data_IF_925679752809
#
_entry.id   IF_925679752809
#
_cell.length_a   1.000
_cell.length_b   1.000
_cell.length_c   1.000
_cell.angle_alpha   90.00
_cell.angle_beta   90.00
_cell.angle_gamma   90.00
#
_symmetry.space_group_name_H-M   'P 1'
#
loop_
_entity.id
_entity.type
_entity.pdbx_description
1 polymer ?
#
# COMPACT_ATOMS: atom_id res chain seq x y z
N UNK A 1 38.86 42.95 59.20
CA UNK A 1 37.48 42.60 58.70
C UNK A 1 37.50 41.91 57.25
N UNK A 2 37.67 40.80 57.03
CA UNK A 2 37.78 40.51 55.68
C UNK A 2 36.15 40.04 55.34
N UNK A 3 35.61 40.80 54.33
CA UNK A 3 34.08 40.51 53.81
C UNK A 3 34.86 39.30 52.97
N UNK A 4 34.09 37.97 52.68
CA UNK A 4 33.98 37.27 51.96
C UNK A 4 32.65 36.93 51.06
N UNK A 5 32.85 37.76 49.82
CA UNK A 5 31.87 37.54 49.15
C UNK A 5 31.87 36.13 48.16
N UNK A 6 30.72 35.82 48.27
CA UNK A 6 30.12 34.11 48.09
C UNK A 6 29.60 34.19 46.86
N UNK A 7 30.75 33.99 45.68
CA UNK A 7 29.89 34.39 44.36
C UNK A 7 28.88 32.95 44.05
N UNK A 8 27.65 33.01 44.20
CA UNK A 8 26.64 31.88 44.28
C UNK A 8 26.65 32.17 42.44
N UNK A 9 27.68 31.20 41.75
CA UNK A 9 27.58 30.61 40.86
C UNK A 9 26.00 30.21 40.26
N UNK A 10 24.57 30.50 39.73
CA UNK A 10 23.43 29.42 39.14
C UNK A 10 23.87 29.13 37.67
N UNK A 11 24.10 27.78 37.93
CA UNK A 11 23.97 27.14 36.68
C UNK A 11 22.87 26.84 36.38
N UNK A 12 22.48 27.64 35.17
CA UNK A 12 21.49 27.56 34.53
C UNK A 12 21.89 26.46 33.59
N UNK A 13 21.03 25.35 33.61
CA UNK A 13 21.31 24.25 33.07
C UNK A 13 20.18 24.45 31.46
N UNK A 14 20.61 24.94 30.60
CA UNK A 14 20.11 25.31 29.31
C UNK A 14 19.40 23.53 28.74
N UNK A 15 18.35 23.06 28.90
CA UNK A 15 17.77 22.04 28.81
C UNK A 15 17.26 22.31 27.23
N UNK A 16 17.97 21.77 26.27
CA UNK A 16 17.80 22.10 24.97
C UNK A 16 17.05 20.70 24.89
N UNK A 17 15.89 21.32 24.17
CA UNK A 17 14.62 20.38 23.95
C UNK A 17 15.53 19.37 23.31
N UNK A 18 15.48 18.29 23.61
CA UNK A 18 16.02 16.83 22.38
C UNK A 18 14.68 17.11 21.48
N UNK A 19 14.58 17.75 20.28
CA UNK A 19 14.00 17.19 19.17
C UNK A 19 14.03 16.17 18.84
N UNK A 20 13.49 15.36 19.54
CA UNK A 20 13.03 13.73 19.07
C UNK A 20 12.09 14.27 18.19
N UNK A 21 12.66 14.18 16.87
CA UNK A 21 11.19 14.20 15.71
C UNK A 21 10.55 12.53 15.44
N UNK A 22 9.75 12.87 16.43
CA UNK A 22 8.69 12.27 16.17
C UNK A 22 8.40 11.60 14.91
N UNK A 23 9.38 10.55 14.83
CA UNK A 23 8.72 9.55 13.61
C UNK A 23 7.09 9.16 13.46
N UNK A 24 6.29 10.25 13.06
CA UNK A 24 4.96 9.49 13.40
C UNK A 24 4.82 8.15 12.71
N UNK A 25 4.09 7.17 13.04
CA UNK A 25 3.79 5.60 12.89
C UNK A 25 3.34 5.97 11.39
N UNK A 26 4.02 5.46 10.16
CA UNK A 26 3.37 4.69 9.31
C UNK A 26 2.45 3.61 9.12
N UNK A 27 1.76 3.74 9.24
CA UNK A 27 0.52 2.82 9.06
C UNK A 27 0.09 2.57 7.53
N UNK A 28 0.30 1.51 6.96
CA UNK A 28 -0.15 0.53 5.91
C UNK A 28 -1.11 -0.23 5.62
N UNK A 29 -2.05 0.21 5.13
CA UNK A 29 -3.46 -1.04 5.09
C UNK A 29 -3.08 -2.17 4.05
N UNK A 30 -3.10 -3.30 4.63
CA UNK A 30 -2.25 -4.89 3.91
C UNK A 30 -4.04 -5.32 2.96
N UNK A 31 -3.60 -4.78 1.52
CA UNK A 31 -4.24 -5.21 0.83
C UNK A 31 -5.56 -4.34 0.80
N UNK A 32 -5.45 -3.47 0.88
CA UNK A 32 -6.24 -1.58 1.54
C UNK A 32 -7.27 -2.00 2.74
N UNK A 33 -8.08 -0.94 3.15
CA UNK A 33 -8.69 -1.20 4.32
C UNK A 33 -9.92 -2.14 4.12
N UNK A 34 -10.31 -3.72 4.05
CA UNK A 34 -11.04 -3.97 3.41
C UNK A 34 -11.95 -5.17 4.26
N UNK A 35 -11.65 -4.54 5.66
CA UNK A 35 -12.88 -5.75 6.69
C UNK A 35 -13.52 -4.94 6.97
N UNK A 36 -14.01 -4.58 6.36
CA UNK A 36 -15.66 -3.44 6.85
C UNK A 36 -15.98 -3.85 5.09
N UNK A 37 -17.58 -3.53 5.98
CA UNK A 37 -18.80 -3.97 5.02
C UNK A 37 -18.78 -3.25 3.60
N UNK A 38 -19.09 -4.26 2.99
CA UNK A 38 -19.10 -3.55 1.36
C UNK A 38 -17.77 -3.65 0.54
N UNK A 39 -16.64 -4.13 1.56
CA UNK A 39 -15.12 -4.08 0.73
C UNK A 39 -14.49 -5.34 0.52
N UNK A 40 -13.68 -5.79 -0.29
CA UNK A 40 -12.77 -6.74 -0.33
C UNK A 40 -11.49 -6.61 -0.54
N UNK A 41 -10.64 -7.91 0.11
CA UNK A 41 -8.88 -7.43 -0.52
C UNK A 41 -9.28 -6.86 -1.91
N UNK A 42 -7.94 -5.72 -2.26
CA UNK A 42 -7.53 -5.49 -3.61
C UNK A 42 -8.54 -5.19 -4.41
N UNK A 43 -9.44 -4.25 -3.38
CA UNK A 43 -10.44 -3.78 -4.22
C UNK A 43 -10.43 -2.46 -4.42
N UNK A 44 -11.38 -1.85 -5.29
CA UNK A 44 -11.42 -0.20 -5.42
C UNK A 44 -11.90 0.39 -3.96
N UNK A 45 -12.74 -0.77 -3.55
CA UNK A 45 -13.51 0.42 -2.75
C UNK A 45 -12.58 -0.32 -0.67
N UNK A 46 -11.63 -1.21 -0.78
CA UNK A 46 -10.51 -1.12 -0.15
C UNK A 46 -9.87 -0.22 0.51
N UNK A 47 -9.20 0.50 -0.91
CA UNK A 47 -8.88 1.61 -1.23
C UNK A 47 -9.16 2.68 -1.20
N UNK A 48 -10.50 2.89 -1.48
CA UNK A 48 -10.73 4.45 -0.94
C UNK A 48 -11.03 4.15 0.27
N UNK A 49 -11.50 3.20 1.06
CA UNK A 49 -11.70 3.01 2.23
C UNK A 49 -10.37 3.47 3.01
N UNK A 50 -9.50 2.52 2.62
CA UNK A 50 -7.91 3.03 3.30
C UNK A 50 -7.23 4.54 3.24
N UNK A 51 -7.87 5.42 2.03
CA UNK A 51 -7.79 6.76 2.11
C UNK A 51 -8.76 7.64 3.14
N UNK A 52 -10.06 7.16 3.28
CA UNK A 52 -11.06 7.60 3.86
C UNK A 52 -10.67 7.59 5.37
N UNK A 53 -9.89 6.46 6.15
CA UNK A 53 -9.46 6.40 7.46
C UNK A 53 -7.99 6.96 7.71
N UNK A 54 -7.74 7.93 6.73
CA UNK A 54 -6.62 8.88 6.30
C UNK A 54 -4.82 7.99 7.22
N UNK A 55 -4.57 6.87 6.40
CA UNK A 55 -3.55 6.34 7.12
C UNK A 55 -2.13 6.22 5.85
N UNK A 56 -1.07 6.12 6.33
CA UNK A 56 -0.26 6.55 5.35
C UNK A 56 -0.07 5.88 3.67
N UNK A 57 -0.84 5.06 3.69
CA UNK A 57 -0.62 4.00 2.50
C UNK A 57 -1.82 3.06 2.52
N UNK A 58 -1.76 2.46 0.94
CA UNK A 58 -2.31 0.82 0.73
C UNK A 58 -1.78 0.11 0.20
N UNK A 59 -1.30 -0.57 0.72
CA UNK A 59 -0.41 -1.88 0.24
C UNK A 59 -1.51 -2.77 -0.97
N UNK A 60 -0.97 -3.36 -2.05
CA UNK A 60 -1.71 -4.16 -2.96
C UNK A 60 -1.08 -5.21 -3.67
N UNK A 61 -1.47 -6.03 -4.24
CA UNK A 61 -0.97 -7.09 -4.98
C UNK A 61 -1.03 -7.54 -6.18
N UNK A 62 -0.41 -7.83 -7.08
CA UNK A 62 -0.64 -7.86 -8.29
C UNK A 62 0.07 -8.94 -9.46
N UNK A 63 -0.66 -9.73 -10.24
CA UNK A 63 -0.46 -10.91 -11.33
C UNK A 63 -0.30 -10.15 -12.15
N UNK A 64 0.52 -10.87 -13.28
CA UNK A 64 0.15 -10.76 -14.82
C UNK A 64 -0.23 -11.90 -15.60
N UNK A 65 -1.15 -11.61 -16.46
CA UNK A 65 -1.75 -12.53 -16.98
C UNK A 65 -1.09 -12.80 -18.50
N UNK A 66 -1.36 -14.61 -18.89
CA UNK A 66 -0.58 -14.92 -20.20
C UNK A 66 -0.33 -13.60 -21.55
N UNK A 67 -1.20 -13.38 -21.64
CA UNK A 67 -1.42 -12.19 -22.65
C UNK A 67 -0.42 -10.60 -22.23
N UNK A 68 -0.48 -10.71 -20.57
CA UNK A 68 0.61 -9.36 -20.75
C UNK A 68 -0.70 -8.42 -19.52
N UNK A 69 -1.66 -8.57 -19.05
CA UNK A 69 -2.53 -7.72 -18.53
C UNK A 69 -2.24 -7.83 -16.94
N UNK A 70 -1.72 -6.74 -16.66
CA UNK A 70 -1.86 -6.89 -14.97
C UNK A 70 -2.90 -6.39 -14.06
N UNK A 71 -3.15 -7.47 -13.30
CA UNK A 71 -4.19 -7.30 -12.93
C UNK A 71 -4.25 -7.03 -10.97
N UNK A 72 -4.81 -6.74 -10.48
CA UNK A 72 -4.97 -6.68 -8.64
C UNK A 72 -5.45 -7.80 -7.89
N UNK A 73 -4.63 -8.74 -7.54
CA UNK A 73 -5.47 -9.86 -6.62
C UNK A 73 -4.54 -10.31 -6.08
N UNK A 74 -4.49 -10.88 -4.92
CA UNK A 74 -3.84 -11.55 -3.92
C UNK A 74 -3.03 -13.37 -4.70
N UNK A 75 -4.37 -13.91 -5.04
CA UNK A 75 -4.06 -15.60 -4.93
C UNK A 75 -3.31 -16.02 -6.66
N UNK A 76 -2.72 -16.93 -6.17
CA UNK A 76 -2.35 -17.18 -7.48
C UNK A 76 -3.42 -17.51 -8.72
N UNK A 77 -4.48 -18.13 -8.25
CA UNK A 77 -5.48 -18.64 -9.06
C UNK A 77 -6.92 -17.22 -8.72
N UNK A 78 -8.04 -17.50 -9.64
CA UNK A 78 -8.92 -17.15 -9.59
C UNK A 78 -10.46 -18.23 -10.11
N UNK A 79 -11.08 -18.52 -8.82
CA UNK A 79 -11.57 -19.35 -9.09
C UNK A 79 -11.18 -21.17 -9.98
N UNK A 80 -10.27 -21.84 -9.16
CA UNK A 80 -9.10 -22.44 -9.97
C UNK A 80 -8.52 -22.01 -11.53
N UNK A 81 -8.84 -20.87 -11.56
CA UNK A 81 -7.62 -20.82 -12.86
C UNK A 81 -6.66 -19.87 -12.63
N UNK A 82 -5.06 -20.19 -12.48
CA UNK A 82 -4.02 -19.89 -12.83
C UNK A 82 -3.79 -18.50 -13.58
N UNK A 83 -3.83 -17.26 -12.91
CA UNK A 83 -3.39 -16.01 -13.46
C UNK A 83 -2.49 -16.10 -14.63
N UNK A 84 -1.43 -16.70 -13.95
CA UNK A 84 0.13 -16.63 -14.63
C UNK A 84 -0.13 -17.26 -16.07
N UNK A 85 -1.34 -18.24 -16.28
CA UNK A 85 -1.49 -19.43 -17.52
C UNK A 85 -2.65 -18.82 -18.05
N UNK A 86 -3.35 -17.87 -17.88
CA UNK A 86 -5.04 -17.92 -18.11
C UNK A 86 -4.77 -16.19 -19.29
N UNK A 87 -5.57 -15.89 -20.21
CA UNK A 87 -5.64 -14.62 -20.66
C UNK A 87 -6.11 -13.95 -19.96
N UNK A 88 -6.19 -12.72 -19.91
CA UNK A 88 -7.20 -11.36 -19.33
C UNK A 88 -8.73 -11.74 -19.36
N UNK A 89 -8.76 -11.91 -20.70
CA UNK A 89 -10.34 -12.32 -21.36
C UNK A 89 -11.15 -13.41 -20.27
N UNK A 90 -10.53 -14.39 -19.36
CA UNK A 90 -10.76 -15.73 -18.97
C UNK A 90 -11.19 -15.23 -17.24
N UNK A 91 -10.47 -14.21 -17.11
CA UNK A 91 -10.66 -13.40 -15.66
C UNK A 91 -11.23 -12.38 -15.38
N UNK A 92 -11.63 -11.61 -16.47
CA UNK A 92 -12.41 -10.05 -16.31
C UNK A 92 -13.91 -9.93 -15.80
N UNK A 93 -15.02 -11.18 -16.06
CA UNK A 93 -15.50 -11.53 -15.91
C UNK A 93 -15.98 -11.90 -14.04
N UNK A 94 -15.01 -12.68 -13.67
CA UNK A 94 -14.79 -13.14 -12.38
C UNK A 94 -15.09 -12.17 -10.88
N UNK A 95 -15.22 -11.85 -10.06
CA UNK A 95 -15.93 -10.81 -9.12
C UNK A 95 -15.16 -11.34 -7.80
N UNK A 96 -14.65 -10.64 -6.83
CA UNK A 96 -14.20 -10.21 -5.58
C UNK A 96 -15.28 -10.35 -4.70
N UNK A 97 -15.19 -11.07 -3.56
CA UNK A 97 -16.15 -11.53 -2.71
C UNK A 97 -16.90 -10.23 -2.09
N UNK A 98 -17.10 -8.92 -2.49
CA UNK A 98 -17.97 -8.29 -2.39
C UNK A 98 -18.69 -8.09 -3.53
N UNK A 99 -18.61 -8.40 -4.68
CA UNK A 99 -18.91 -8.72 -6.10
C UNK A 99 -18.33 -7.49 -7.00
N UNK A 100 -17.27 -6.32 -6.67
CA UNK A 100 -16.95 -5.92 -7.49
C UNK A 100 -15.71 -6.75 -8.17
N UNK A 101 -15.62 -6.30 -9.68
CA UNK A 101 -14.80 -6.81 -10.66
C UNK A 101 -13.09 -6.84 -9.90
N UNK A 102 -12.47 -7.69 -10.43
CA UNK A 102 -10.97 -7.69 -10.43
C UNK A 102 -10.60 -6.27 -11.16
N UNK A 103 -9.81 -5.46 -10.36
CA UNK A 103 -9.42 -4.50 -11.05
C UNK A 103 -8.25 -5.26 -11.64
N UNK A 104 -7.69 -4.20 -13.09
CA UNK A 104 -6.57 -4.13 -13.75
C UNK A 104 -5.81 -2.76 -12.33
N UNK A 105 -4.19 -3.22 -13.06
CA UNK A 105 -3.20 -2.04 -12.58
C UNK A 105 -3.77 -0.92 -12.75
N UNK A 106 -4.13 -0.58 -14.22
CA UNK A 106 -4.31 1.10 -15.03
C UNK A 106 -5.52 1.32 -14.22
N UNK A 107 -7.11 0.51 -13.86
CA UNK A 107 -8.14 1.07 -13.38
C UNK A 107 -7.95 1.24 -11.26
N UNK A 108 -7.06 0.62 -11.23
CA UNK A 108 -6.97 0.47 -9.51
C UNK A 108 -5.79 1.92 -9.47
N UNK A 109 -4.69 1.72 -10.46
CA UNK A 109 -4.33 3.30 -10.28
C UNK A 109 -4.87 4.68 -10.46
N UNK A 110 -5.99 4.58 -11.84
CA UNK A 110 -6.70 5.83 -11.88
C UNK A 110 -7.99 6.07 -10.77
N UNK A 111 -8.33 5.03 -10.34
CA UNK A 111 -9.08 5.43 -8.58
C UNK A 111 -7.72 5.59 -7.46
N UNK A 112 -6.91 5.88 -7.74
CA UNK A 112 -6.05 5.71 -7.09
C UNK A 112 -5.82 7.65 -7.00
N UNK A 113 -5.66 8.08 -8.50
CA UNK A 113 -5.26 9.62 -8.57
C UNK A 113 -6.34 10.35 -7.76
N UNK A 114 -7.55 9.84 -7.76
CA UNK A 114 -8.62 10.26 -7.09
C UNK A 114 -8.23 11.04 -5.53
N UNK A 115 -7.51 10.18 -4.74
CA UNK A 115 -7.70 10.19 -3.98
C UNK A 115 -6.04 11.10 -2.76
N UNK A 116 -6.06 11.73 -3.58
CA UNK A 116 -4.77 12.53 -3.42
C UNK A 116 -3.27 12.19 -2.98
N UNK A 117 -2.64 12.26 -2.02
CA UNK A 117 -1.25 12.08 -1.70
C UNK A 117 -0.95 10.50 -0.69
N UNK A 118 -2.21 10.06 -0.59
CA UNK A 118 -2.13 8.55 -0.31
C UNK A 118 -0.95 7.73 -0.86
N UNK A 119 -0.01 7.05 0.20
CA UNK A 119 1.04 5.98 -0.84
C UNK A 119 0.64 5.05 -1.37
N UNK A 120 0.68 4.30 -2.47
CA UNK A 120 0.65 3.47 -2.91
C UNK A 120 1.62 2.31 -2.94
N UNK A 121 1.66 1.16 -1.94
CA UNK A 121 2.73 0.36 -2.01
C UNK A 121 2.80 -1.01 -2.39
N UNK A 122 3.29 -1.42 -3.82
CA UNK A 122 2.90 -2.77 -4.82
C UNK A 122 3.62 -3.86 -4.15
N UNK A 123 2.74 -5.07 -4.21
CA UNK A 123 3.62 -6.37 -3.98
C UNK A 123 3.60 -6.94 -5.65
N UNK A 124 4.25 -7.24 -6.08
CA UNK A 124 4.67 -7.97 -7.22
C UNK A 124 4.62 -9.57 -6.56
N UNK A 125 3.77 -10.32 -7.60
CA UNK A 125 3.65 -11.70 -6.94
C UNK A 125 4.34 -12.28 -8.00
N UNK A 126 5.30 -13.39 -7.53
CA UNK A 126 6.37 -14.51 -8.11
C UNK A 126 5.26 -15.40 -9.78
N UNK A 127 5.93 -15.57 -10.44
CA UNK A 127 5.24 -16.33 -11.52
C UNK A 127 6.44 -17.48 -11.68
N UNK A 128 5.94 -18.30 -11.45
CA UNK A 128 7.06 -19.30 -11.77
C UNK A 128 7.46 -19.92 -13.17
N UNK A 129 6.94 -18.99 -14.40
CA UNK A 129 7.56 -19.17 -15.50
C UNK A 129 7.53 -17.92 -16.26
N UNK A 130 7.61 -16.62 -15.62
CA UNK A 130 8.47 -15.30 -16.23
C UNK A 130 9.30 -15.03 -15.66
N UNK A 131 10.26 -14.43 -16.41
CA UNK A 131 11.66 -13.85 -15.71
C UNK A 131 11.23 -12.34 -15.46
N UNK A 132 11.50 -12.14 -14.20
CA UNK A 132 11.52 -10.83 -13.37
C UNK A 132 11.65 -9.68 -14.74
N UNK A 133 12.69 -9.93 -15.83
CA UNK A 133 12.65 -8.79 -17.36
C UNK A 133 11.19 -9.07 -17.54
N UNK A 134 10.09 -9.78 -17.96
CA UNK A 134 9.21 -9.59 -18.52
C UNK A 134 8.06 -9.52 -17.80
N UNK A 135 8.00 -8.76 -16.13
CA UNK A 135 7.79 -8.70 -15.21
C UNK A 135 7.33 -7.08 -14.96
N UNK A 136 9.16 -6.46 -15.17
CA UNK A 136 9.48 -4.92 -15.13
C UNK A 136 9.31 -4.27 -16.38
N UNK A 137 8.70 -5.15 -17.43
CA UNK A 137 8.17 -4.60 -19.07
C UNK A 137 6.70 -4.33 -18.35
N UNK A 138 5.90 -4.76 -17.72
CA UNK A 138 4.58 -4.70 -17.84
C UNK A 138 4.34 -3.74 -16.84
N UNK A 139 4.99 -3.12 -16.12
CA UNK A 139 5.27 -2.53 -15.03
C UNK A 139 5.05 -0.57 -15.80
N UNK A 140 5.56 -0.70 -16.59
CA UNK A 140 6.51 0.72 -17.88
C UNK A 140 5.43 1.00 -18.11
#
# INVERSE_FOLDING_TARGET
>A
MKSILIYMMLLMGVILPSSAKDRAQQVIAHRGYWKTEGSAQNSISSLQNTHRIGVYGSEFDVHITRDGEVVVFHDDDVDGIKIENANYADIRDKRLKNGEKIPTLKEYLDAAKSLGDMKLILEVKEHIQKSDEEIGRASC
#
